data_IF_458334275087
#
_entry.id   IF_458334275087
#
_cell.length_a   1.000
_cell.length_b   1.000
_cell.length_c   1.000
_cell.angle_alpha   90.00
_cell.angle_beta   90.00
_cell.angle_gamma   90.00
#
_symmetry.space_group_name_H-M   'P 1'
#
loop_
_entity.id
_entity.type
_entity.pdbx_description
1 polymer ?
#
# COMPACT_ATOMS: atom_id res chain seq x y z
N UNK A 1 4.96 -16.56 12.37
CA UNK A 1 5.48 -16.55 10.78
C UNK A 1 4.15 -15.96 10.62
N UNK A 2 5.01 -14.81 9.61
CA UNK A 2 3.92 -13.57 9.31
C UNK A 2 2.55 -13.98 8.36
N UNK A 3 1.27 -13.56 9.09
CA UNK A 3 0.10 -13.65 8.49
C UNK A 3 0.02 -13.31 6.88
N UNK A 4 0.93 -12.30 6.86
CA UNK A 4 0.59 -11.21 5.36
C UNK A 4 2.37 -11.40 5.43
N UNK A 5 3.28 -11.14 4.05
CA UNK A 5 4.11 -11.68 3.56
C UNK A 5 5.00 -10.12 2.99
N UNK A 6 4.12 -9.59 2.50
CA UNK A 6 4.19 -8.42 1.82
C UNK A 6 3.93 -7.16 2.12
N UNK A 7 5.31 -6.14 2.26
CA UNK A 7 4.71 -4.83 2.66
C UNK A 7 4.84 -4.11 1.36
N UNK A 8 3.71 -3.45 1.04
CA UNK A 8 3.77 -2.35 -0.11
C UNK A 8 3.28 -1.54 0.36
N UNK A 9 4.64 -0.57 -0.53
CA UNK A 9 4.31 0.84 -0.11
C UNK A 9 4.64 1.53 -1.59
N UNK A 10 4.02 2.53 -1.75
CA UNK A 10 3.92 3.43 -2.76
C UNK A 10 3.22 4.95 -2.69
N UNK A 11 3.42 5.42 -3.23
CA UNK A 11 2.80 7.36 -3.67
C UNK A 11 1.74 7.22 -4.46
N UNK A 12 0.80 8.08 -4.42
CA UNK A 12 -0.11 8.74 -4.79
C UNK A 12 -0.70 9.71 -4.85
N UNK A 13 0.16 10.62 -6.13
CA UNK A 13 -0.44 12.05 -7.01
C UNK A 13 -1.65 12.32 -7.60
N UNK A 14 -2.48 13.10 -7.24
CA UNK A 14 -3.67 13.32 -7.94
C UNK A 14 -4.45 14.60 -7.48
N UNK A 15 -5.39 14.39 -7.26
CA UNK A 15 -6.64 15.87 -6.71
C UNK A 15 -7.46 15.18 -6.31
N UNK A 16 -7.94 15.99 -5.05
CA UNK A 16 -9.41 15.74 -4.62
C UNK A 16 -8.87 14.65 -3.73
N UNK A 17 -7.80 13.87 -3.27
CA UNK A 17 -7.60 12.55 -2.49
C UNK A 17 -8.30 12.65 -0.90
N UNK A 18 -8.60 11.98 -0.54
CA UNK A 18 -9.02 11.78 0.72
C UNK A 18 -8.71 10.55 1.50
N UNK A 19 -7.83 10.69 2.69
CA UNK A 19 -7.20 9.67 3.31
C UNK A 19 -7.80 9.12 4.15
N UNK A 20 -9.24 9.24 4.63
CA UNK A 20 -10.21 8.36 4.87
C UNK A 20 -10.98 7.58 3.93
N UNK A 21 -11.04 7.82 3.11
CA UNK A 21 -11.97 7.29 2.31
C UNK A 21 -10.82 6.36 1.70
N UNK A 22 -9.65 6.39 1.53
CA UNK A 22 -9.00 5.61 0.89
C UNK A 22 -8.46 4.46 2.25
N UNK A 23 -8.29 4.72 3.30
CA UNK A 23 -8.25 3.81 4.14
C UNK A 23 -9.55 2.62 4.69
N UNK A 24 -10.48 3.49 4.76
CA UNK A 24 -12.02 2.59 4.53
C UNK A 24 -12.00 1.28 3.25
N UNK A 25 -11.25 1.73 2.49
CA UNK A 25 -11.69 1.01 1.20
C UNK A 25 -11.11 -0.08 1.26
N UNK A 26 -9.88 0.42 1.67
CA UNK A 26 -8.15 -0.84 1.58
C UNK A 26 -8.80 -1.56 3.13
N UNK A 27 -9.02 -1.10 3.79
CA UNK A 27 -9.88 -2.13 5.24
C UNK A 27 -11.12 -2.64 4.89
N UNK A 28 -11.79 -2.54 4.39
CA UNK A 28 -13.38 -2.77 3.96
C UNK A 28 -12.93 -4.24 2.74
N UNK A 29 -12.26 -3.79 1.33
CA UNK A 29 -12.09 -4.44 0.39
C UNK A 29 -10.71 -5.70 0.48
N UNK A 30 -9.39 -5.13 1.08
CA UNK A 30 -8.51 -6.19 1.12
C UNK A 30 -7.86 -6.68 2.46
N UNK A 31 -7.87 -8.18 2.35
CA UNK A 31 -7.12 -8.73 3.52
C UNK A 31 -5.39 -8.26 3.53
N UNK A 32 -5.50 -7.71 4.61
CA UNK A 32 -4.13 -7.03 5.42
C UNK A 32 -4.09 -6.94 6.95
N UNK A 33 -2.96 -6.07 7.30
CA UNK A 33 -2.45 -5.47 8.20
C UNK A 33 -1.73 -4.13 8.37
N UNK A 34 -1.55 -3.47 9.26
CA UNK A 34 -0.46 -2.50 9.17
C UNK A 34 -0.85 -1.30 8.11
N UNK A 35 -2.13 -1.06 7.85
CA UNK A 35 -2.58 0.34 7.08
C UNK A 35 -1.86 1.01 7.60
N UNK A 36 -1.40 2.05 6.89
CA UNK A 36 -1.26 3.51 6.79
C UNK A 36 -1.46 3.95 5.42
N UNK A 37 -2.39 5.23 5.58
CA UNK A 37 -2.89 5.76 4.79
C UNK A 37 -2.66 7.49 5.45
N UNK A 38 -1.43 8.22 4.90
CA UNK A 38 -1.59 9.22 4.99
C UNK A 38 -0.91 10.28 4.24
N UNK A 39 -1.11 11.95 3.95
CA UNK A 39 -0.67 12.84 3.41
C UNK A 39 -1.53 14.15 2.75
N UNK A 40 -1.95 14.80 1.90
CA UNK A 40 -3.10 15.69 1.89
C UNK A 40 -3.75 15.05 0.68
N UNK A 41 -4.26 16.24 -0.13
CA UNK A 41 -5.05 15.91 -1.67
C UNK A 41 -4.52 16.21 -2.19
N UNK A 42 -3.47 16.24 -2.34
CA UNK A 42 -2.60 16.37 -3.69
C UNK A 42 -1.48 14.83 -3.81
N UNK A 43 -1.31 14.58 -2.37
CA UNK A 43 -0.56 13.55 -2.79
C UNK A 43 -0.71 12.49 -1.01
N UNK A 44 -0.48 10.96 -1.51
CA UNK A 44 -0.64 10.12 -0.30
C UNK A 44 0.14 9.13 -0.49
N UNK A 45 0.37 9.29 0.78
CA UNK A 45 1.54 7.38 0.76
C UNK A 45 0.69 6.37 1.18
N UNK A 46 1.13 5.50 0.82
CA UNK A 46 0.30 3.77 1.43
C UNK A 46 1.31 3.21 1.95
N UNK A 47 1.38 2.87 3.16
CA UNK A 47 1.76 1.43 3.07
C UNK A 47 1.45 0.10 4.07
N UNK A 48 1.01 -1.08 3.51
CA UNK A 48 0.13 -1.94 3.83
C UNK A 48 0.55 -3.45 3.22
N UNK A 49 0.54 -4.24 4.73
CA UNK A 49 0.97 -5.47 4.41
C UNK A 49 -0.43 -6.16 4.15
N UNK A 50 0.11 -7.02 2.80
CA UNK A 50 -0.92 -7.73 2.50
C UNK A 50 -0.07 -9.15 1.62
N UNK A 51 -1.23 -10.25 1.27
CA UNK A 51 -0.45 -11.14 0.35
C UNK A 51 -0.52 -11.22 -1.03
N UNK A 52 -1.57 -10.20 -1.25
CA UNK A 52 -2.20 -9.90 -2.30
C UNK A 52 -1.94 -8.12 -3.11
N UNK A 53 -0.45 -8.07 -2.98
CA UNK A 53 0.14 -6.75 -3.66
C UNK A 53 -0.75 -5.83 -4.78
N UNK A 54 -0.40 -6.79 -5.63
CA UNK A 54 -1.32 -6.29 -6.98
C UNK A 54 -3.00 -5.78 -7.09
N UNK A 55 -3.56 -5.76 -5.87
CA UNK A 55 -4.65 -5.89 -5.84
C UNK A 55 -4.97 -4.00 -5.28
N UNK A 56 -3.59 -3.46 -4.29
CA UNK A 56 -3.56 -2.25 -3.55
C UNK A 56 -3.19 -1.76 -5.01
N UNK A 57 -2.21 -2.43 -5.73
CA UNK A 57 -1.40 -1.36 -6.89
C UNK A 57 -2.60 -0.86 -8.08
N UNK A 58 -3.25 -1.88 -8.18
CA UNK A 58 -4.78 -1.82 -9.05
C UNK A 58 -5.72 -0.92 -8.44
N UNK A 59 -5.64 -0.86 -7.51
CA UNK A 59 -6.71 0.33 -6.93
C UNK A 59 -5.87 1.70 -6.52
N UNK A 60 -4.99 1.86 -6.36
CA UNK A 60 -4.02 3.09 -5.91
C UNK A 60 -3.45 3.53 -7.60
N UNK A 61 -3.82 2.98 -8.73
CA UNK A 61 -3.63 3.19 -10.02
C UNK A 61 -5.20 4.20 -10.57
N UNK A 62 -5.92 3.63 -9.92
CA UNK A 62 -7.51 4.20 -10.22
C UNK A 62 -7.75 5.43 -9.84
N UNK A 63 -6.87 5.98 -8.54
CA UNK A 63 -6.60 7.49 -7.57
C UNK A 63 -6.16 8.37 -8.33
N UNK A 64 -4.88 7.80 -8.88
CA UNK A 64 -4.16 9.52 -9.38
C UNK A 64 -2.75 8.51 -10.30
N UNK A 65 -1.51 9.25 -10.56
CA UNK A 65 -0.54 8.63 -10.70
C UNK A 65 0.30 8.01 -9.85
N UNK A 66 1.36 6.78 -9.87
CA UNK A 66 1.70 5.75 -8.96
C UNK A 66 2.95 5.68 -8.90
N UNK A 67 4.06 6.03 -8.07
CA UNK A 67 4.93 6.45 -7.77
C UNK A 67 5.97 5.79 -7.16
N UNK A 68 7.15 6.10 -6.86
CA UNK A 68 7.95 4.85 -5.70
C UNK A 68 7.35 3.82 -5.14
N UNK A 69 7.14 2.91 -6.15
CA UNK A 69 6.38 1.27 -5.19
C UNK A 69 7.75 0.69 -5.03
N UNK A 70 7.51 0.36 -3.88
CA UNK A 70 7.82 -0.92 -3.07
C UNK A 70 7.04 -1.94 -3.01
N UNK A 71 7.58 -3.24 -3.13
CA UNK A 71 7.06 -4.59 -2.83
C UNK A 71 7.66 -5.49 -2.18
N UNK A 72 7.64 -5.37 -1.08
CA UNK A 72 8.84 -6.64 -0.21
C UNK A 72 8.32 -7.45 0.63
N UNK A 73 9.11 -8.92 0.33
CA UNK A 73 8.71 -9.97 0.94
C UNK A 73 9.83 -9.74 2.56
N UNK A 74 8.40 -9.45 3.25
CA UNK A 74 9.47 -8.92 5.13
C UNK A 74 10.26 -10.32 5.53
N UNK A 75 9.90 -11.72 4.82
CA UNK A 75 10.15 -12.69 5.78
C UNK A 75 11.68 -13.01 4.69
N UNK A 76 12.00 -12.84 3.46
CA UNK A 76 13.30 -12.49 2.86
C UNK A 76 14.11 -11.61 3.17
N UNK A 77 13.66 -10.64 3.56
CA UNK A 77 14.21 -9.44 4.20
C UNK A 77 14.72 -9.72 5.39
N UNK A 78 14.03 -10.17 7.05
CA UNK A 78 14.72 -10.23 7.63
C UNK A 78 15.38 -11.76 7.09
N UNK A 79 15.45 -12.28 6.58
CA UNK A 79 16.82 -13.37 6.15
C UNK A 79 18.10 -12.74 5.63
N UNK A 80 18.07 -11.32 5.60
CA UNK A 80 18.81 -10.87 4.20
C UNK A 80 18.88 -10.70 3.04
N UNK A 81 17.93 -11.02 2.59
CA UNK A 81 17.96 -11.30 1.02
C UNK A 81 16.89 -10.54 0.31
N UNK A 82 17.59 -9.61 -0.31
CA UNK A 82 17.01 -8.47 -0.30
C UNK A 82 16.80 -8.47 -2.31
N UNK A 83 15.55 -7.77 -2.97
CA UNK A 83 15.47 -8.39 -4.65
C UNK A 83 15.58 -6.58 -4.46
#
# INVERSE_FOLDING_TARGET
MLEFKFDTQLLIEGHDLDEDEINDYITEHFKGDCLLAVGDDELIKIHFHTNEPWQVLEYCASLGEIHDIVVENMQLQSEGQHG
#
